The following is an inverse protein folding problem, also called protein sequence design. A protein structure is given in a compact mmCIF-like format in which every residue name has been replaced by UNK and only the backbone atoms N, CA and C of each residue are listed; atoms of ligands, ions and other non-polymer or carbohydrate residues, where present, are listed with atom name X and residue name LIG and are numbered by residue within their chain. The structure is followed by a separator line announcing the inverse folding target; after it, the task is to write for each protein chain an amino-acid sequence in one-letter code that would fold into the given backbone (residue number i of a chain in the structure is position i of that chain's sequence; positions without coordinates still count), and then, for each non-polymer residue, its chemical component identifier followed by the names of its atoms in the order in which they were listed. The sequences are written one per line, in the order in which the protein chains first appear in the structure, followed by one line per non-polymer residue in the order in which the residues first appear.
data_IF_018215241662
#
_entry.id   IF_018215241662
#
_cell.length_a   1.000
_cell.length_b   1.000
_cell.length_c   1.000
_cell.angle_alpha   90.00
_cell.angle_beta   90.00
_cell.angle_gamma   90.00
#
_symmetry.space_group_name_H-M   'P 1'
#
loop_
_entity.id
_entity.type
_entity.pdbx_description
1 polymer ?
#
# COMPACT_ATOMS: atom_id res chain seq x y z
N UNK A 1 -40.97 -53.47 27.32
CA UNK A 1 -40.11 -52.32 26.15
C UNK A 1 -40.50 -52.39 24.96
N UNK A 2 -40.64 -51.35 23.92
CA UNK A 2 -40.76 -49.99 24.24
C UNK A 2 -40.70 -49.30 22.90
N UNK A 3 -41.86 -48.79 22.26
CA UNK A 3 -41.67 -48.18 20.47
C UNK A 3 -42.82 -47.34 20.45
N UNK A 4 -43.38 -45.99 21.59
CA UNK A 4 -44.08 -45.51 21.21
C UNK A 4 -43.85 -44.36 21.43
N UNK A 5 -43.01 -43.61 21.08
CA UNK A 5 -41.71 -42.38 22.23
C UNK A 5 -41.31 -41.97 21.18
N UNK A 6 -40.78 -42.32 19.98
CA UNK A 6 -39.83 -41.59 18.68
C UNK A 6 -41.43 -41.11 17.99
N UNK A 7 -42.33 -41.21 17.47
CA UNK A 7 -43.44 -40.29 16.11
C UNK A 7 -43.56 -38.72 16.90
N UNK A 8 -43.71 -38.61 18.18
CA UNK A 8 -44.08 -37.28 18.51
C UNK A 8 -42.69 -36.27 19.04
N UNK A 9 -41.48 -36.55 19.19
CA UNK A 9 -39.71 -36.07 19.23
C UNK A 9 -39.86 -35.73 17.65
N UNK A 10 -40.02 -36.76 16.62
CA UNK A 10 -39.96 -36.49 14.82
C UNK A 10 -40.13 -35.96 14.60
N UNK A 11 -41.91 -35.71 14.58
CA UNK A 11 -42.67 -34.67 14.30
C UNK A 11 -42.59 -33.18 15.22
N UNK A 12 -41.93 -32.84 16.43
CA UNK A 12 -41.61 -31.75 17.30
C UNK A 12 -40.18 -31.17 16.44
N UNK A 13 -39.42 -32.13 16.36
CA UNK A 13 -37.87 -31.49 16.14
C UNK A 13 -37.67 -31.38 14.23
N UNK A 14 -39.07 -32.06 13.88
CA UNK A 14 -39.13 -31.26 12.17
C UNK A 14 -40.08 -30.64 11.89
N UNK A 15 -40.99 -29.71 12.98
CA UNK A 15 -41.81 -28.59 12.87
C UNK A 15 -40.93 -27.37 13.33
N UNK A 16 -39.99 -27.60 14.47
CA UNK A 16 -38.66 -26.81 15.10
C UNK A 16 -37.64 -26.35 13.88
N UNK A 17 -37.47 -27.40 12.72
CA UNK A 17 -36.48 -27.54 11.55
C UNK A 17 -37.35 -26.38 10.74
N UNK A 18 -38.63 -26.48 10.37
CA UNK A 18 -39.64 -25.63 9.13
C UNK A 18 -39.79 -24.35 10.08
N UNK A 19 -39.57 -23.93 11.61
CA UNK A 19 -40.43 -22.88 12.29
C UNK A 19 -38.83 -21.94 11.69
N UNK A 20 -37.63 -22.63 11.78
CA UNK A 20 -36.43 -21.72 11.55
C UNK A 20 -36.71 -21.30 9.79
N UNK A 21 -37.21 -21.60 8.93
CA UNK A 21 -36.85 -21.00 7.74
C UNK A 21 -37.35 -19.46 7.83
N UNK A 22 -36.45 -18.57 8.63
CA UNK A 22 -36.79 -17.32 8.65
C UNK A 22 -36.96 -16.83 7.13
N UNK A 23 -37.27 -16.25 6.26
CA UNK A 23 -37.33 -15.72 4.89
C UNK A 23 -36.54 -14.54 5.81
N UNK A 24 -35.09 -14.54 5.54
CA UNK A 24 -34.06 -13.64 5.61
C UNK A 24 -34.62 -13.27 4.33
N UNK A 25 -34.72 -12.19 4.02
CA UNK A 25 -34.66 -11.24 2.77
C UNK A 25 -33.92 -11.09 2.08
N UNK A 26 -33.33 -12.05 1.15
CA UNK A 26 -32.07 -12.16 0.49
C UNK A 26 -31.62 -11.01 -0.15
N UNK A 27 -30.71 -10.87 0.19
CA UNK A 27 -29.58 -9.33 -0.12
C UNK A 27 -29.31 -9.72 -1.58
N UNK A 28 -29.59 -8.77 -2.51
CA UNK A 28 -29.51 -9.25 -3.82
C UNK A 28 -28.11 -8.83 -4.44
N UNK A 29 -27.57 -7.42 -3.77
CA UNK A 29 -26.54 -6.76 -3.64
C UNK A 29 -25.57 -6.12 -2.53
N UNK A 30 -24.45 -5.86 -2.72
CA UNK A 30 -23.70 -5.06 -1.44
C UNK A 30 -24.20 -3.48 -1.39
N UNK A 31 -23.97 -3.08 -0.16
CA UNK A 31 -24.96 -1.45 -0.30
C UNK A 31 -24.66 -1.19 -0.56
N UNK A 32 -23.33 -0.82 -1.18
CA UNK A 32 -22.41 0.32 -1.89
C UNK A 32 -23.01 0.03 -3.16
N UNK A 33 -23.07 -0.71 -3.58
CA UNK A 33 -23.85 -0.86 -4.89
C UNK A 33 -25.79 -0.93 -5.11
N UNK A 34 -26.04 -0.41 -4.17
CA UNK A 34 -27.82 -0.12 -4.20
C UNK A 34 -27.85 0.96 -4.08
N UNK A 35 -29.44 1.87 -4.18
CA UNK A 35 -29.60 3.04 -4.22
C UNK A 35 -31.11 2.65 -3.59
N UNK A 36 -31.20 4.16 -2.28
CA UNK A 36 -32.57 4.31 -1.81
C UNK A 36 -33.60 4.89 -3.00
N UNK A 37 -34.72 3.67 -3.06
CA UNK A 37 -35.86 3.80 -3.96
C UNK A 37 -37.39 3.79 -2.99
N UNK A 38 -37.05 4.14 -1.74
CA UNK A 38 -38.11 4.38 -0.61
C UNK A 38 -39.07 4.95 -1.21
N UNK A 39 -38.95 6.41 -1.22
CA UNK A 39 -39.99 7.56 -1.84
C UNK A 39 -40.33 7.77 -3.08
N UNK A 40 -40.09 6.68 -3.76
CA UNK A 40 -40.32 6.40 -5.18
C UNK A 40 -42.03 5.76 -5.64
N UNK A 41 -42.16 5.76 -6.59
CA UNK A 41 -43.76 4.91 -7.13
C UNK A 41 -43.54 3.95 -7.28
N UNK A 42 -44.48 3.07 -6.91
CA UNK A 42 -44.43 1.60 -7.23
C UNK A 42 -45.30 1.73 -8.21
N UNK A 43 -45.12 1.16 -9.33
CA UNK A 43 -46.21 0.32 -10.27
C UNK A 43 -46.92 -0.84 -9.99
N UNK A 44 -48.38 -0.85 -10.53
CA UNK A 44 -48.93 -2.00 -10.17
C UNK A 44 -48.15 -3.96 -10.40
N UNK A 45 -47.22 -3.81 -10.87
CA UNK A 45 -46.37 -4.86 -11.25
C UNK A 45 -45.58 -5.33 -10.13
N UNK A 46 -45.60 -4.12 -9.35
CA UNK A 46 -44.68 -4.21 -8.51
C UNK A 46 -43.31 -3.47 -8.97
N UNK A 47 -43.34 -2.97 -10.43
CA UNK A 47 -41.23 -2.53 -10.49
C UNK A 47 -41.79 -1.40 -9.97
N UNK A 48 -40.73 -0.39 -9.50
CA UNK A 48 -40.10 0.91 -9.81
C UNK A 48 -39.64 1.38 -10.32
N UNK A 49 -39.68 2.92 -11.19
CA UNK A 49 -39.31 3.53 -12.07
C UNK A 49 -38.46 4.72 -11.40
N UNK A 50 -36.71 4.70 -11.21
CA UNK A 50 -36.13 5.59 -10.73
C UNK A 50 -35.11 5.51 -11.48
N UNK A 51 -34.28 6.85 -11.48
CA UNK A 51 -32.91 7.45 -12.40
C UNK A 51 -32.99 6.97 -13.43
N UNK A 52 -33.97 6.96 -14.51
CA UNK A 52 -33.71 6.04 -15.95
C UNK A 52 -33.98 4.67 -16.06
N UNK A 53 -34.04 3.80 -15.09
CA UNK A 53 -34.51 2.45 -14.66
C UNK A 53 -35.69 2.05 -14.56
N UNK A 54 -35.99 1.10 -14.73
CA UNK A 54 -37.43 0.43 -14.12
C UNK A 54 -36.61 -1.04 -13.43
N UNK A 55 -36.94 -0.62 -12.15
CA UNK A 55 -36.54 -2.00 -11.18
C UNK A 55 -37.78 -2.98 -11.12
N UNK A 56 -37.29 -4.10 -11.20
CA UNK A 56 -38.23 -5.37 -11.45
C UNK A 56 -38.24 -5.79 -9.52
N UNK A 57 -39.31 -6.28 -9.38
CA UNK A 57 -39.47 -6.29 -7.64
C UNK A 57 -37.95 -8.05 -7.13
N UNK A 58 -37.53 -8.30 -8.54
CA UNK A 58 -36.60 -9.27 -7.73
C UNK A 58 -35.15 -8.40 -7.31
N UNK A 59 -34.37 -7.00 -8.32
CA UNK A 59 -33.64 -6.44 -7.88
C UNK A 59 -33.49 -5.54 -6.61
N UNK A 60 -34.95 -5.90 -5.81
CA UNK A 60 -35.46 -5.05 -4.81
C UNK A 60 -35.19 -5.86 -3.47
N UNK A 61 -34.93 -5.38 -2.57
CA UNK A 61 -34.89 -5.97 -1.16
C UNK A 61 -35.26 -4.82 -0.09
N UNK A 62 -35.65 -5.38 1.01
CA UNK A 62 -35.79 -4.14 2.21
C UNK A 62 -34.44 -3.93 3.15
N UNK A 63 -34.23 -3.46 3.32
CA UNK A 63 -33.05 -3.14 4.51
C UNK A 63 -33.20 -2.11 5.65
N UNK A 64 -33.22 -2.75 6.94
CA UNK A 64 -33.78 -1.21 8.01
C UNK A 64 -35.00 -0.98 7.93
N UNK A 65 -36.41 -1.01 7.06
CA UNK A 65 -37.49 0.14 6.47
C UNK A 65 -37.19 0.83 5.34
N UNK A 66 -35.95 0.68 4.68
CA UNK A 66 -35.37 1.14 3.56
C UNK A 66 -35.58 0.28 2.76
N UNK A 67 -36.28 1.00 1.50
CA UNK A 67 -36.64 -0.08 -0.04
C UNK A 67 -35.51 -0.07 -0.72
N UNK A 68 -35.04 -0.97 -1.22
CA UNK A 68 -33.07 -0.44 -2.01
C UNK A 68 -33.71 -1.09 -3.28
N UNK A 69 -32.75 -0.76 -3.96
CA UNK A 69 -32.66 -1.62 -5.57
C UNK A 69 -31.55 -1.73 -5.40
N UNK A 70 -30.69 -2.85 -6.87
CA UNK A 70 -29.37 -3.27 -7.13
C UNK A 70 -29.33 -2.68 -8.72
N UNK A 71 -29.15 -1.30 -8.95
CA UNK A 71 -29.06 -0.86 -10.75
C UNK A 71 -27.68 -2.02 -11.49
N UNK A 72 -26.84 -2.12 -10.85
CA UNK A 72 -25.66 -3.04 -11.35
C UNK A 72 -26.22 -4.83 -11.73
N UNK A 73 -27.76 -5.05 -11.46
CA UNK A 73 -28.22 -6.35 -11.94
C UNK A 73 -28.48 -5.92 -13.30
N UNK A 74 -28.86 -4.67 -13.59
CA UNK A 74 -29.70 -3.98 -15.00
C UNK A 74 -28.96 -3.78 -15.78
N UNK A 75 -28.01 -2.58 -15.44
CA UNK A 75 -26.90 -2.10 -15.93
C UNK A 75 -25.71 -2.30 -15.58
N UNK A 76 -24.81 -2.24 -16.06
CA UNK A 76 -23.51 -2.19 -15.96
C UNK A 76 -22.90 -0.84 -14.82
N UNK A 77 -22.00 -1.23 -13.82
CA UNK A 77 -22.11 -0.12 -13.11
C UNK A 77 -20.74 0.36 -13.01
N UNK A 78 -20.21 1.96 -12.31
CA UNK A 78 -18.94 1.75 -12.05
C UNK A 78 -19.39 3.23 -10.66
N UNK A 79 -18.52 3.27 -9.92
CA UNK A 79 -18.71 4.26 -8.54
C UNK A 79 -17.93 5.52 -9.28
N UNK A 80 -18.44 6.30 -8.24
CA UNK A 80 -17.81 8.12 -8.41
C UNK A 80 -17.72 8.32 -6.84
N UNK A 81 -16.72 8.52 -6.36
CA UNK A 81 -16.77 8.48 -4.51
C UNK A 81 -17.15 9.78 -3.91
N UNK A 82 -17.21 10.46 -4.96
CA UNK A 82 -18.04 11.98 -4.75
C UNK A 82 -19.34 12.36 -5.76
N UNK A 83 -20.48 13.01 -5.05
CA UNK A 83 -21.38 13.45 -5.62
C UNK A 83 -20.49 14.25 -7.09
N UNK A 84 -21.95 14.43 -8.20
CA UNK A 84 -21.64 15.38 -9.03
C UNK A 84 -21.41 17.38 -9.10
N UNK A 85 -20.48 17.41 -9.08
CA UNK A 85 -19.54 18.82 -8.97
C UNK A 85 -18.69 19.13 -7.85
N UNK A 86 -18.54 17.64 -7.24
CA UNK A 86 -17.44 17.58 -5.62
C UNK A 86 -16.02 16.72 -6.21
N UNK A 87 -15.13 16.95 -5.35
CA UNK A 87 -13.92 16.58 -4.95
C UNK A 87 -13.82 16.03 -4.00
N UNK A 88 -12.63 14.91 -4.17
CA UNK A 88 -12.56 14.03 -3.14
C UNK A 88 -10.95 14.58 -2.41
N UNK A 89 -11.00 15.33 -1.50
CA UNK A 89 -9.44 15.90 -1.09
C UNK A 89 -9.42 16.35 0.81
N UNK A 90 -8.66 15.36 0.88
CA UNK A 90 -8.31 14.78 2.30
C UNK A 90 -9.05 14.20 3.04
N UNK A 91 -9.59 12.77 2.44
CA UNK A 91 -10.56 11.76 2.66
C UNK A 91 -12.05 12.48 2.77
N UNK A 92 -12.17 13.50 2.55
CA UNK A 92 -13.54 14.27 2.69
C UNK A 92 -14.02 14.48 1.19
N UNK A 93 -15.09 14.53 0.67
CA UNK A 93 -15.91 15.08 -0.50
C UNK A 93 -16.34 16.73 -0.41
N UNK A 94 -15.75 17.67 -1.06
CA UNK A 94 -15.79 19.15 -0.60
C UNK A 94 -16.33 19.63 -2.21
N UNK A 95 -16.65 21.13 -2.01
CA UNK A 95 -16.67 21.71 -2.66
C UNK A 95 -15.15 22.07 -3.88
N UNK A 96 -14.91 21.90 -4.97
CA UNK A 96 -13.59 22.80 -5.41
C UNK A 96 -13.32 24.46 -4.71
N UNK A 97 -12.51 25.00 -4.88
CA UNK A 97 -11.83 25.89 -4.30
C UNK A 97 -11.98 27.19 -5.37
N UNK A 98 -12.82 26.49 -6.38
CA UNK A 98 -12.42 27.55 -7.60
C UNK A 98 -13.62 26.99 -7.68
N UNK A 99 -14.92 27.78 -8.32
CA UNK A 99 -16.16 27.71 -8.76
C UNK A 99 -15.65 27.33 -10.60
N UNK A 100 -15.32 26.07 -10.70
CA UNK A 100 -15.07 25.64 -11.96
C UNK A 100 -16.21 25.32 -12.36
N UNK A 101 -17.14 26.11 -13.01
CA UNK A 101 -18.70 26.22 -13.33
C UNK A 101 -19.17 25.19 -14.35
N UNK A 102 -17.79 24.65 -15.06
CA UNK A 102 -18.33 23.76 -16.64
C UNK A 102 -17.88 22.45 -16.41
N UNK A 103 -16.63 21.64 -15.06
CA UNK A 103 -16.41 20.21 -15.50
C UNK A 103 -16.91 19.39 -15.10
N UNK A 104 -17.43 18.58 -15.75
CA UNK A 104 -17.45 16.99 -15.57
C UNK A 104 -16.38 16.36 -15.17
N UNK A 105 -15.57 16.94 -13.84
CA UNK A 105 -14.51 16.20 -13.36
C UNK A 105 -14.81 15.21 -12.93
N UNK A 106 -13.40 13.79 -13.75
CA UNK A 106 -12.78 13.97 -14.46
C UNK A 106 -13.55 13.09 -15.87
N UNK A 107 -13.13 13.87 -17.12
CA UNK A 107 -13.38 12.41 -18.35
C UNK A 107 -12.42 11.58 -17.92
N UNK A 108 -12.36 10.06 -17.69
CA UNK A 108 -11.33 8.80 -17.29
C UNK A 108 -10.53 9.38 -18.63
N UNK A 109 -9.52 9.72 -18.31
CA UNK A 109 -8.09 9.33 -19.78
C UNK A 109 -8.56 8.46 -20.17
N UNK A 110 -7.77 9.23 -21.79
CA UNK A 110 -7.72 8.07 -23.26
C UNK A 110 -6.82 7.30 -22.61
N UNK A 111 -7.71 5.53 -23.27
CA UNK A 111 -6.64 4.12 -22.55
C UNK A 111 -7.05 3.96 -21.52
N UNK A 112 -7.52 4.32 -20.31
CA UNK A 112 -7.91 3.73 -19.32
C UNK A 112 -9.22 3.12 -19.59
N UNK A 113 -10.13 3.22 -20.16
CA UNK A 113 -11.23 1.90 -20.61
C UNK A 113 -10.73 0.95 -22.00
N UNK A 114 -11.36 0.15 -21.77
CA UNK A 114 -10.66 -0.71 -23.02
C UNK A 114 -11.62 -0.48 -23.76
N UNK A 115 -12.32 0.16 -24.34
CA UNK A 115 -13.14 0.89 -25.26
C UNK A 115 -13.23 2.30 -25.45
N UNK A 116 -12.89 2.81 -26.00
CA UNK A 116 -13.18 4.44 -26.03
C UNK A 116 -14.86 4.74 -25.90
N UNK A 117 -15.26 5.40 -25.07
CA UNK A 117 -16.62 5.90 -25.00
C UNK A 117 -16.95 7.17 -24.49
N UNK A 118 -17.80 7.66 -25.58
CA UNK A 118 -18.18 9.04 -25.33
C UNK A 118 -18.56 9.77 -24.27
N UNK A 119 -19.14 9.20 -22.80
CA UNK A 119 -19.80 9.46 -21.92
C UNK A 119 -19.91 7.99 -20.85
N UNK A 120 -19.43 8.55 -19.45
CA UNK A 120 -19.31 7.03 -18.79
C UNK A 120 -21.24 6.81 -18.10
N UNK A 121 -21.70 8.22 -18.18
CA UNK A 121 -22.77 8.10 -17.98
C UNK A 121 -24.00 7.19 -19.06
N UNK A 122 -23.37 7.23 -20.29
CA UNK A 122 -24.62 6.57 -21.01
C UNK A 122 -24.25 5.13 -21.03
N UNK A 123 -22.87 4.58 -20.94
CA UNK A 123 -22.45 3.08 -21.14
C UNK A 123 -22.65 2.55 -19.65
N UNK A 124 -22.77 3.34 -18.52
CA UNK A 124 -22.63 2.84 -17.73
C UNK A 124 -23.91 3.49 -16.02
N UNK A 125 -24.13 2.45 -15.32
CA UNK A 125 -25.01 3.26 -14.32
C UNK A 125 -23.79 3.41 -13.19
N UNK A 126 -23.82 5.10 -12.48
CA UNK A 126 -22.97 5.78 -11.88
C UNK A 126 -23.44 6.04 -10.35
N UNK A 127 -22.58 5.31 -9.50
CA UNK A 127 -23.46 5.00 -8.29
C UNK A 127 -22.55 6.48 -7.25
N UNK A 128 -22.96 7.07 -6.93
CA UNK A 128 -22.44 7.78 -5.93
C UNK A 128 -21.99 7.37 -4.12
N UNK A 129 -21.09 6.84 -4.23
CA UNK A 129 -20.76 6.57 -2.82
C UNK A 129 -19.05 6.17 -2.34
N UNK A 130 -18.24 6.33 -1.14
CA UNK A 130 -16.95 6.48 -1.31
C UNK A 130 -17.03 5.63 0.03
N UNK A 131 -18.16 4.67 0.55
CA UNK A 131 -18.07 3.79 1.48
C UNK A 131 -16.86 2.01 1.21
N UNK A 132 -16.29 1.73 2.01
CA UNK A 132 -15.78 0.71 1.79
C UNK A 132 -16.23 -0.20 2.98
N UNK A 133 -16.17 -1.49 2.69
CA UNK A 133 -16.06 -2.40 3.39
C UNK A 133 -14.74 -2.87 4.46
N UNK A 134 -13.53 -2.20 4.34
CA UNK A 134 -12.58 -2.01 5.04
C UNK A 134 -12.08 -0.72 5.24
N UNK A 135 -11.16 -0.42 7.01
CA UNK A 135 -11.13 0.60 7.19
C UNK A 135 -10.12 1.21 6.21
N UNK A 136 -9.06 0.42 6.08
CA UNK A 136 -7.83 0.57 4.54
C UNK A 136 -8.26 0.83 3.35
N UNK A 137 -8.22 2.60 3.37
CA UNK A 137 -8.23 2.94 1.91
C UNK A 137 -7.04 3.67 1.53
N UNK A 138 -6.76 3.39 0.10
CA UNK A 138 -5.73 3.78 -0.51
C UNK A 138 -5.86 4.55 -2.13
N UNK A 139 -5.24 5.88 -2.64
CA UNK A 139 -5.55 6.68 -3.86
C UNK A 139 -4.19 5.89 -5.06
N UNK A 140 -5.29 5.47 -5.27
CA UNK A 140 -3.68 5.32 -6.60
C UNK A 140 -4.51 6.29 -7.90
N UNK A 141 -3.24 7.27 -8.41
CA UNK A 141 -3.11 8.34 -9.30
C UNK A 141 -2.87 7.32 -10.70
N UNK A 142 -4.17 7.82 -11.44
CA UNK A 142 -4.14 7.28 -12.87
C UNK A 142 -3.33 8.29 -13.71
N UNK A 143 -2.92 9.12 -13.39
CA UNK A 143 -2.00 10.32 -14.15
C UNK A 143 -1.21 11.22 -13.37
N UNK A 144 -0.12 11.83 -13.94
CA UNK A 144 0.45 13.02 -12.79
C UNK A 144 2.07 12.53 -12.42
N UNK A 145 2.59 13.36 -11.92
CA UNK A 145 4.06 13.48 -11.05
C UNK A 145 3.62 12.07 -9.82
N UNK A 146 2.59 11.75 -9.67
CA UNK A 146 2.16 10.50 -8.32
C UNK A 146 1.91 9.04 -9.07
N UNK A 147 1.75 9.26 -10.32
CA UNK A 147 1.50 8.22 -10.94
C UNK A 147 2.89 7.42 -10.82
N UNK A 148 2.47 6.24 -10.51
CA UNK A 148 3.77 4.64 -10.17
C UNK A 148 3.93 4.11 -11.67
N UNK A 149 5.01 4.72 -12.42
CA UNK A 149 5.58 4.29 -13.30
C UNK A 149 5.36 2.68 -14.06
N UNK A 150 5.49 1.69 -12.69
CA UNK A 150 5.08 0.54 -12.97
C UNK A 150 3.71 -0.19 -12.68
N UNK A 151 2.58 0.81 -13.22
CA UNK A 151 1.52 0.57 -12.76
C UNK A 151 0.75 1.08 -14.06
N UNK A 152 -0.11 0.44 -14.54
CA UNK A 152 -0.66 0.88 -15.24
C UNK A 152 -2.60 0.12 -15.14
N UNK A 153 -3.74 1.16 -15.18
CA UNK A 153 -5.12 1.29 -15.09
C UNK A 153 -6.03 0.50 -16.17
N UNK A 154 -6.61 -0.56 -15.93
CA UNK A 154 -7.53 -0.41 -17.10
C UNK A 154 -9.13 -0.74 -16.69
N UNK A 155 -10.29 -0.02 -17.00
CA UNK A 155 -11.59 -0.12 -16.52
C UNK A 155 -12.21 -1.05 -17.74
N UNK A 156 -12.58 -2.39 -17.38
CA UNK A 156 -12.82 -3.17 -18.35
C UNK A 156 -14.66 -2.99 -18.23
N UNK A 157 -15.39 -3.17 -19.37
CA UNK A 157 -16.52 -2.94 -20.03
C UNK A 157 -17.64 -3.58 -18.99
N UNK A 158 -17.32 -4.14 -17.67
CA UNK A 158 -18.10 -4.91 -16.65
C UNK A 158 -18.36 -3.67 -15.67
N UNK A 159 -17.45 -2.65 -15.79
CA UNK A 159 -17.33 -1.67 -14.33
C UNK A 159 -15.92 -2.43 -13.69
N UNK A 160 -15.23 -3.51 -13.98
CA UNK A 160 -14.45 -3.86 -13.51
C UNK A 160 -12.66 -3.14 -13.46
N UNK A 161 -12.60 -2.65 -12.63
CA UNK A 161 -11.24 -1.78 -12.69
C UNK A 161 -9.64 -2.75 -12.62
N UNK A 162 -9.02 -3.31 -13.27
CA UNK A 162 -7.58 -3.96 -13.94
C UNK A 162 -6.11 -2.92 -13.19
N UNK A 163 -5.37 -3.65 -12.58
CA UNK A 163 -4.34 -3.11 -12.02
C UNK A 163 -3.16 -4.11 -12.47
N UNK A 164 -2.51 -3.10 -13.37
CA UNK A 164 -1.54 -4.30 -14.10
C UNK A 164 -0.23 -3.56 -13.21
N UNK A 165 0.52 -4.05 -12.77
CA UNK A 165 2.07 -4.26 -11.76
C UNK A 165 3.25 -5.36 -12.61
N UNK A 166 3.85 -4.50 -12.62
CA UNK A 166 5.44 -5.40 -12.44
C UNK A 166 5.62 -5.74 -11.06
N UNK A 167 5.75 -6.59 -10.25
CA UNK A 167 6.35 -7.43 -8.98
C UNK A 167 7.48 -8.42 -9.27
N UNK A 168 8.85 -7.78 -9.14
CA UNK A 168 10.11 -8.83 -8.97
C UNK A 168 9.94 -9.19 -10.79
N UNK A 169 9.73 -8.55 -11.72
CA UNK A 169 9.75 -8.84 -13.30
C UNK A 169 8.88 -9.65 -13.59
N UNK A 170 7.89 -9.93 -12.88
CA UNK A 170 6.45 -10.69 -13.01
C UNK A 170 5.23 -9.45 -13.10
N UNK A 171 4.79 -10.04 -14.27
CA UNK A 171 3.45 -8.61 -14.53
C UNK A 171 2.30 -9.68 -13.15
N UNK A 172 1.69 -8.85 -12.41
CA UNK A 172 0.74 -9.33 -11.45
C UNK A 172 -0.75 -8.39 -11.93
N UNK A 173 -1.54 -9.05 -12.07
CA UNK A 173 -2.97 -8.27 -12.63
C UNK A 173 -3.84 -8.53 -11.59
N UNK A 174 -4.15 -7.52 -10.92
CA UNK A 174 -5.31 -7.34 -9.88
C UNK A 174 -6.54 -6.81 -10.63
N UNK A 175 -8.13 -7.65 -9.20
CA UNK A 175 -8.55 -7.02 -10.20
C UNK A 175 -9.68 -6.74 -8.86
N UNK A 176 -10.60 -5.29 -8.69
CA UNK A 176 -11.27 -4.54 -8.11
C UNK A 176 -12.46 -4.42 -8.70
N UNK A 177 -13.42 -5.01 -7.96
CA UNK A 177 -15.16 -5.11 -8.72
C UNK A 177 -15.52 -3.81 -8.37
N UNK A 178 -17.05 -3.08 -8.25
CA UNK A 178 -17.16 -1.97 -8.79
C UNK A 178 -17.61 -1.93 -6.93
N UNK A 179 -17.61 -2.74 -5.98
CA UNK A 179 -17.83 -2.51 -4.72
C UNK A 179 -16.57 -2.29 -3.92
N UNK A 180 -15.33 -2.12 -4.78
CA UNK A 180 -14.05 -2.38 -3.85
C UNK A 180 -13.55 -0.91 -4.33
N UNK A 181 -13.49 -0.35 -4.86
CA UNK A 181 -13.28 1.03 -5.80
C UNK A 181 -14.39 2.13 -6.48
N UNK A 182 -13.58 3.73 -6.25
CA UNK A 182 -14.60 4.48 -6.98
C UNK A 182 -13.58 5.38 -7.71
N UNK A 183 -13.92 6.40 -8.65
CA UNK A 183 -13.57 7.34 -9.40
C UNK A 183 -13.77 8.54 -8.20
N UNK A 184 -12.41 8.97 -8.04
CA UNK A 184 -12.25 10.95 -7.65
C UNK A 184 -11.28 11.92 -8.54
N UNK A 185 -11.61 12.88 -8.79
CA UNK A 185 -10.81 13.72 -8.82
C UNK A 185 -10.14 14.36 -7.70
N UNK A 186 -8.62 14.69 -7.69
CA UNK A 186 -7.87 15.62 -6.93
C UNK A 186 -7.41 16.83 -7.74
N UNK A 187 -7.89 18.08 -6.77
CA UNK A 187 -8.19 19.32 -6.68
C UNK A 187 -6.95 20.06 -6.92
N UNK A 188 -5.64 19.10 -5.72
CA UNK A 188 -4.30 19.66 -5.66
C UNK A 188 -3.53 19.18 -6.64
N UNK A 189 -3.70 17.96 -7.72
CA UNK A 189 -2.68 17.85 -8.18
C UNK A 189 -3.50 17.55 -9.90
N UNK A 190 -4.72 18.12 -9.95
CA UNK A 190 -5.20 18.25 -11.50
C UNK A 190 -5.41 16.73 -12.06
N UNK A 191 -5.80 15.49 -11.42
CA UNK A 191 -5.99 14.54 -11.69
C UNK A 191 -6.67 13.11 -11.79
N UNK A 192 -7.57 12.46 -12.29
CA UNK A 192 -7.99 11.44 -11.46
C UNK A 192 -7.25 10.47 -10.84
N UNK A 193 -8.07 10.11 -9.89
CA UNK A 193 -7.79 8.91 -8.65
C UNK A 193 -8.66 7.97 -8.59
N UNK A 194 -7.97 6.80 -8.45
CA UNK A 194 -8.97 5.63 -7.95
C UNK A 194 -9.07 5.86 -6.21
N UNK A 195 -9.86 5.78 -5.53
CA UNK A 195 -9.65 5.71 -4.18
C UNK A 195 -10.00 3.65 -4.54
N UNK A 196 -9.10 2.65 -3.75
CA UNK A 196 -8.85 1.18 -3.56
C UNK A 196 -9.60 1.02 -2.35
N UNK A 197 -9.96 -0.24 -2.04
CA UNK A 197 -10.31 -0.39 -0.59
C UNK A 197 -9.60 -1.70 -0.13
N UNK A 198 -8.62 -1.88 0.85
CA UNK A 198 -7.70 -2.84 0.97
C UNK A 198 -8.77 -3.97 1.17
N UNK A 199 -8.02 -4.98 1.07
CA UNK A 199 -8.65 -6.43 1.42
C UNK A 199 -7.89 -6.56 3.22
N UNK A 200 -8.83 -7.36 4.18
CA UNK A 200 -8.85 -7.57 5.35
C UNK A 200 -7.21 -8.23 5.78
N UNK A 201 -6.86 -9.00 4.94
CA UNK A 201 -5.03 -9.90 4.73
C UNK A 201 -4.22 -8.38 4.39
N UNK A 202 -4.78 -7.79 3.64
CA UNK A 202 -3.29 -6.05 3.88
C UNK A 202 -3.72 -5.56 4.90
N UNK A 203 -4.95 -5.55 5.14
CA UNK A 203 -5.37 -4.15 6.89
C UNK A 203 -4.45 -5.45 8.06
N UNK A 204 -4.70 -6.75 7.95
CA UNK A 204 -3.75 -7.54 9.03
C UNK A 204 -1.98 -7.60 8.36
N UNK A 205 -1.77 -7.29 7.92
CA UNK A 205 0.28 -6.96 6.96
C UNK A 205 0.26 -5.55 7.52
N UNK A 206 -0.95 -4.61 7.16
CA UNK A 206 -0.07 -3.25 7.60
C UNK A 206 0.26 -3.17 9.06
N UNK A 207 -1.05 -4.08 10.02
CA UNK A 207 -0.61 -3.72 11.61
C UNK A 207 0.36 -4.03 11.74
N UNK A 208 0.85 -5.66 11.36
CA UNK A 208 1.98 -6.50 11.42
C UNK A 208 3.15 -5.91 11.02
N UNK A 209 3.56 -4.85 10.01
CA UNK A 209 4.25 -3.73 9.56
C UNK A 209 4.63 -2.87 10.54
N UNK A 210 3.25 -2.22 10.49
CA UNK A 210 3.59 -1.01 11.89
C UNK A 210 4.03 -1.50 12.97
N UNK A 211 3.80 -2.53 13.61
CA UNK A 211 4.07 -3.29 14.84
C UNK A 211 5.89 -3.84 14.46
N UNK A 212 6.54 -4.07 13.30
CA UNK A 212 7.72 -4.69 12.97
C UNK A 212 8.43 -3.64 12.74
N UNK A 213 7.73 -2.30 12.13
CA UNK A 213 8.75 -1.21 11.98
C UNK A 213 9.13 -0.21 13.35
N UNK A 214 7.95 -0.47 14.18
CA UNK A 214 8.23 0.09 15.56
C UNK A 214 9.16 -0.76 16.25
N UNK A 215 9.35 -2.18 15.99
CA UNK A 215 9.85 -2.74 17.20
C UNK A 215 11.35 -2.74 16.98
N UNK A 216 11.35 -2.70 15.34
CA UNK A 216 13.07 -2.51 14.49
C UNK A 216 13.58 -0.90 15.08
N UNK A 217 12.83 0.12 14.67
CA UNK A 217 13.42 1.38 15.20
C UNK A 217 13.46 1.16 16.95
N UNK A 218 12.78 0.72 17.71
CA UNK A 218 13.29 0.60 19.25
C UNK A 218 14.28 0.26 19.49
N UNK A 219 14.63 -1.45 18.60
CA UNK A 219 15.59 -2.00 18.86
C UNK A 219 17.09 -1.31 18.74
N UNK A 220 16.81 -0.54 17.45
CA UNK A 220 18.19 0.09 16.87
C UNK A 220 18.44 1.12 17.97
N UNK A 221 16.97 2.59 18.54
CA UNK A 221 17.59 2.75 19.33
C UNK A 221 18.28 2.36 21.19
N UNK A 222 17.67 1.39 21.15
CA UNK A 222 18.39 0.43 22.28
C UNK A 222 19.52 0.16 22.33
N UNK A 223 20.15 -0.50 21.28
CA UNK A 223 21.24 -0.55 21.29
C UNK A 223 22.13 0.60 20.90
N UNK A 224 22.14 1.71 20.67
CA UNK A 224 22.54 2.71 20.65
C UNK A 224 23.56 3.06 21.92
N UNK A 225 22.44 3.45 23.18
CA UNK A 225 22.61 3.31 24.04
C UNK A 225 22.96 2.62 24.93
N UNK A 226 22.92 0.89 24.46
CA UNK A 226 24.05 0.40 25.07
C UNK A 226 25.05 0.48 24.62
N UNK A 227 25.62 0.59 23.15
CA UNK A 227 27.08 0.98 23.07
C UNK A 227 28.06 2.45 23.30
N UNK A 228 26.89 3.37 23.50
CA UNK A 228 27.34 4.37 23.96
C UNK A 228 27.76 4.01 25.92
N UNK A 229 26.80 3.80 26.72
CA UNK A 229 27.25 3.08 27.86
C UNK A 229 28.55 2.34 27.93
N UNK A 230 28.50 0.96 27.09
CA UNK A 230 29.97 0.02 27.07
C UNK A 230 30.83 1.20 26.97
N UNK A 231 30.77 1.89 25.46
CA UNK A 231 32.18 3.02 25.53
C UNK A 231 32.24 3.54 26.67
N UNK A 232 31.59 4.35 27.38
CA UNK A 232 31.81 5.78 28.74
C UNK A 232 32.29 4.16 29.99
N UNK A 233 31.51 3.45 30.15
CA UNK A 233 32.06 2.75 31.47
C UNK A 233 33.66 2.18 30.63
N UNK A 234 34.19 1.98 29.65
CA UNK A 234 35.22 1.25 28.78
C UNK A 234 36.10 2.54 29.40
N UNK A 235 36.06 3.43 28.94
CA UNK A 235 36.53 4.90 29.52
C UNK A 235 36.88 5.26 30.76
N UNK A 236 36.16 5.04 31.72
CA UNK A 236 36.37 5.78 33.25
C UNK A 236 37.19 4.56 33.35
N UNK A 237 37.09 3.25 33.42
CA UNK A 237 37.47 2.51 34.23
C UNK A 237 39.55 2.22 33.97
N UNK A 238 39.98 3.27 34.56
CA UNK A 238 41.46 2.95 33.79
C UNK A 238 42.27 1.59 33.99
N UNK A 239 41.66 1.04 34.65
CA UNK A 239 42.41 -0.68 34.71
C UNK A 239 41.97 -1.11 33.42
N UNK A 240 40.96 -0.91 32.76
CA UNK A 240 40.44 -1.66 31.58
C UNK A 240 41.39 -1.25 30.26
N UNK A 241 41.67 -0.14 30.75
CA UNK A 241 42.54 0.47 29.27
C UNK A 241 43.91 -0.26 28.74
N UNK A 242 43.75 -1.69 29.13
CA UNK A 242 44.63 -2.25 28.62
C UNK A 242 45.00 -2.19 26.85
N UNK A 243 45.52 -3.27 26.45
CA UNK A 243 45.82 -2.90 24.92
C UNK A 243 44.74 -3.90 24.25
N UNK A 244 44.27 -4.74 25.04
CA UNK A 244 42.71 -5.31 24.31
C UNK A 244 41.19 -4.61 24.68
N UNK A 245 41.70 -3.49 25.69
CA UNK A 245 40.73 -2.73 25.97
C UNK A 245 40.51 -1.52 24.78
N UNK A 246 41.65 -0.81 24.27
CA UNK A 246 41.66 0.39 23.07
C UNK A 246 40.90 -0.30 22.02
N UNK A 247 41.22 -1.57 22.10
CA UNK A 247 40.83 -2.61 20.70
C UNK A 247 39.10 -2.74 20.72
N UNK A 248 38.99 -3.01 21.88
CA UNK A 248 37.17 -2.67 22.43
C UNK A 248 36.70 -1.35 22.24
N UNK A 249 37.30 -0.73 22.75
CA UNK A 249 36.82 0.44 22.59
C UNK A 249 36.96 1.11 21.02
N UNK A 250 37.17 1.10 20.59
CA UNK A 250 37.48 1.30 18.89
C UNK A 250 36.39 0.44 18.77
N UNK A 251 36.11 -1.15 18.46
CA UNK A 251 35.01 -1.27 18.35
C UNK A 251 33.78 -1.16 18.73
N UNK A 252 33.55 -0.60 19.51
CA UNK A 252 31.84 -0.68 20.18
C UNK A 252 31.86 0.74 19.57
N UNK A 253 32.83 1.55 19.37
CA UNK A 253 32.76 3.17 18.63
C UNK A 253 32.54 2.93 17.11
N UNK A 254 32.52 2.39 16.58
CA UNK A 254 32.43 1.76 15.19
C UNK A 254 30.97 1.13 14.83
N UNK A 255 30.93 0.66 15.93
CA UNK A 255 29.16 -0.25 16.28
C UNK A 255 28.79 0.78 16.15
N UNK A 256 28.22 1.90 17.34
CA UNK A 256 27.51 2.71 17.77
C UNK A 256 27.67 4.14 16.51
N UNK A 257 28.86 3.95 15.71
CA UNK A 257 28.73 5.02 14.57
C UNK A 257 27.88 4.23 13.26
N UNK A 258 27.41 3.07 13.13
CA UNK A 258 26.96 2.42 12.16
C UNK A 258 25.54 1.67 12.66
N UNK A 259 25.41 1.69 14.41
CA UNK A 259 23.85 1.48 14.34
C UNK A 259 22.94 3.02 13.87
N UNK A 260 23.84 4.41 14.69
CA UNK A 260 23.53 5.66 14.28
C UNK A 260 22.91 5.52 12.63
N UNK A 261 24.28 5.68 11.96
CA UNK A 261 23.75 5.83 10.56
C UNK A 261 22.67 4.76 9.81
N UNK A 262 22.53 3.88 10.31
CA UNK A 262 21.57 2.98 9.47
C UNK A 262 20.02 3.71 10.24
N UNK A 263 19.97 4.40 11.39
CA UNK A 263 18.39 4.69 11.82
C UNK A 263 18.32 6.11 11.48
N UNK A 264 19.51 7.05 10.98
CA UNK A 264 19.68 7.48 10.24
C UNK A 264 18.80 7.43 8.68
N UNK A 265 19.17 6.51 7.98
CA UNK A 265 19.07 6.36 7.02
C UNK A 265 17.11 5.46 6.86
N UNK A 266 16.73 4.68 8.15
CA UNK A 266 15.71 4.59 8.33
C UNK A 266 15.17 5.72 8.21
N UNK A 267 14.70 6.40 8.74
CA UNK A 267 14.02 8.11 9.30
C UNK A 267 14.06 8.81 8.32
N UNK A 268 15.19 9.21 7.24
CA UNK A 268 14.88 9.81 6.04
C UNK A 268 14.11 8.91 4.48
N UNK A 269 13.89 7.59 4.91
CA UNK A 269 13.06 6.88 3.82
C UNK A 269 12.06 6.71 4.47
N UNK A 270 11.32 7.15 5.90
CA UNK A 270 10.00 7.57 6.28
C UNK A 270 9.41 8.92 5.80
N UNK A 271 10.33 9.92 5.40
CA UNK A 271 10.20 11.19 5.16
C UNK A 271 10.00 11.65 3.37
N UNK A 272 10.34 10.41 2.87
CA UNK A 272 10.31 10.25 1.08
C UNK A 272 11.02 11.25 0.93
N UNK A 273 12.08 12.04 1.65
CA UNK A 273 13.29 12.86 1.15
C UNK A 273 14.17 11.62 0.73
N UNK A 274 14.40 11.68 -0.40
CA UNK A 274 15.39 11.08 -1.12
C UNK A 274 16.72 11.75 -0.17
N UNK A 275 17.38 11.43 0.53
CA UNK A 275 18.42 11.54 0.68
C UNK A 275 20.19 11.77 0.22
N UNK A 276 20.22 13.18 -0.17
CA UNK A 276 21.15 13.14 -1.64
C UNK A 276 22.69 12.53 -1.05
N UNK A 277 23.16 12.16 -2.25
CA UNK A 277 23.98 10.92 -2.13
C UNK A 277 25.00 11.55 -1.51
N UNK A 278 25.55 12.83 -1.48
CA UNK A 278 26.63 13.78 -0.78
C UNK A 278 26.35 13.55 0.79
N UNK A 279 24.99 13.32 1.64
CA UNK A 279 24.62 13.23 2.85
C UNK A 279 25.22 11.45 3.11
N UNK A 280 24.75 10.52 2.60
CA UNK A 280 25.64 8.87 2.51
C UNK A 280 26.82 8.55 2.40
N UNK A 281 27.32 9.90 1.39
CA UNK A 281 28.93 9.79 1.37
C UNK A 281 29.68 10.16 2.61
N UNK A 282 29.51 11.34 3.29
CA UNK A 282 29.93 11.91 4.11
C UNK A 282 29.95 10.86 5.90
N UNK A 283 28.53 10.22 5.79
CA UNK A 283 28.36 9.26 6.57
C UNK A 283 29.59 8.45 6.87
N UNK A 284 29.89 7.85 5.91
CA UNK A 284 30.11 6.05 5.64
C UNK A 284 32.28 6.79 5.55
N UNK A 285 31.88 8.00 4.97
CA UNK A 285 33.53 8.36 4.68
C UNK A 285 34.15 8.61 6.40
N UNK A 286 33.21 9.40 7.18
CA UNK A 286 33.48 9.51 8.89
C UNK A 286 33.51 8.12 9.56
N UNK A 287 32.95 7.56 9.33
CA UNK A 287 32.76 5.79 10.12
C UNK A 287 34.30 5.45 9.42
N UNK A 288 34.60 5.12 8.25
CA UNK A 288 35.93 4.61 8.03
C UNK A 288 37.08 5.81 8.34
N UNK A 289 37.21 7.13 8.80
CA UNK A 289 38.10 7.61 9.03
C UNK A 289 38.40 7.14 10.59
N UNK A 290 37.22 7.43 11.57
CA UNK A 290 37.45 6.78 12.70
C UNK A 290 38.25 5.48 13.20
N UNK A 291 37.66 4.45 12.38
CA UNK A 291 38.36 2.92 12.20
C UNK A 291 39.73 3.15 11.90
N UNK A 292 40.26 4.11 11.01
CA UNK A 292 41.48 4.39 10.26
C UNK A 292 42.52 4.66 11.53
N UNK A 293 41.81 5.77 12.05
CA UNK A 293 42.63 6.30 13.25
C UNK A 293 42.89 5.27 14.91
N UNK A 294 41.62 4.86 14.97
CA UNK A 294 41.47 3.88 15.98
C UNK A 294 42.64 2.47 15.86
N UNK A 295 43.17 2.29 14.60
CA UNK A 295 43.91 0.93 14.02
C UNK A 295 45.10 1.64 14.25
N UNK A 296 45.28 3.57 14.14
CA UNK A 296 47.08 3.67 14.04
C UNK A 296 47.23 3.47 15.34
N UNK A 297 46.61 4.24 16.18
CA UNK A 297 46.83 4.45 18.02
C UNK A 297 47.28 3.00 18.71
N UNK A 298 46.83 1.61 17.69
CA UNK A 298 47.46 0.33 18.04
C UNK A 298 47.91 -0.02 17.91
N UNK A 299 49.57 -0.15 18.15
CA UNK A 299 50.51 -0.65 17.36
C UNK A 299 50.44 -2.27 17.00
N UNK A 300 49.27 -2.83 16.87
CA UNK A 300 48.88 -4.26 16.22
C UNK A 300 48.73 -4.07 14.66
N UNK A 301 49.83 -3.91 13.86
CA UNK A 301 49.35 -4.23 13.09
C UNK A 301 50.65 -5.47 12.56
N UNK A 302 50.21 -6.73 12.60
CA UNK A 302 51.26 -7.67 11.73
C UNK A 302 50.97 -7.56 10.62
N UNK A 303 52.55 -7.52 10.05
CA UNK A 303 52.44 -7.20 8.57
C UNK A 303 52.10 -7.80 7.63
N UNK A 304 51.20 -8.65 7.58
CA UNK A 304 50.52 -9.77 6.55
C UNK A 304 49.45 -8.53 5.69
N UNK A 305 48.46 -7.80 6.67
CA UNK A 305 47.12 -6.65 6.30
C UNK A 305 47.90 -5.88 5.23
N UNK A 306 48.73 -5.72 5.71
CA UNK A 306 49.50 -4.61 4.60
C UNK A 306 49.83 -4.77 2.72
N UNK A 307 49.75 -5.95 2.61
CA UNK A 307 49.70 -6.91 1.39
C UNK A 307 48.36 -6.80 0.73
N UNK A 308 47.33 -7.25 1.45
CA UNK A 308 45.88 -7.24 1.22
C UNK A 308 45.12 -5.79 1.06
N UNK A 309 45.40 -4.77 1.83
CA UNK A 309 45.28 -3.04 1.43
C UNK A 309 45.74 -2.60 0.30
N UNK A 310 47.45 -3.14 -0.56
CA UNK A 310 47.68 -2.81 -1.44
C UNK A 310 47.28 -3.34 -2.78
N UNK A 311 46.70 -4.29 -2.69
CA UNK A 311 46.41 -4.97 -3.68
C UNK A 311 44.35 -4.04 -4.36
N UNK A 312 43.67 -3.51 -3.32
CA UNK A 312 42.81 -3.34 -3.11
C UNK A 312 42.70 -1.30 -3.50
N UNK A 313 43.68 -0.94 -3.15
CA UNK A 313 44.30 0.50 -3.33
C UNK A 313 44.61 0.30 -5.38
N UNK A 314 45.12 -0.44 -5.73
CA UNK A 314 45.74 -0.42 -6.80
C UNK A 314 44.63 -0.65 -7.92
N UNK A 315 43.54 -1.53 -7.78
CA UNK A 315 42.28 -1.77 -8.84
C UNK A 315 41.44 -0.54 -8.94
N UNK A 316 41.60 -0.04 -7.69
CA UNK A 316 40.83 1.16 -7.83
C UNK A 316 41.36 2.50 -8.43
N UNK A 317 42.29 2.31 -8.96
CA UNK A 317 43.08 3.60 -9.36
C UNK A 317 42.90 3.10 -11.08
N UNK A 318 43.07 1.82 -12.00
CA UNK A 318 42.59 1.15 -13.16
C UNK A 318 41.24 1.03 -13.50
N UNK A 319 40.52 0.87 -12.73
CA UNK A 319 38.63 1.47 -12.83
C UNK A 319 38.38 2.85 -13.27
N UNK A 320 39.43 4.03 -12.65
CA UNK A 320 39.62 5.46 -12.78
C UNK A 320 40.02 5.73 -13.89
N UNK A 321 40.63 5.21 -14.52
CA UNK A 321 41.54 5.63 -15.85
C UNK A 321 40.40 4.76 -16.93
N UNK A 322 39.33 3.78 -16.92
CA UNK A 322 37.86 3.28 -17.62
C UNK A 322 37.00 3.97 -17.53
N UNK A 323 36.63 4.72 -16.76
CA UNK A 323 35.19 5.57 -16.56
C UNK A 323 35.15 6.70 -17.32
N UNK A 324 36.36 7.24 -18.17
CA UNK A 324 35.94 8.97 -18.76
C UNK A 324 35.57 8.88 -20.25
N UNK A 325 35.49 7.69 -20.49
CA UNK A 325 35.06 7.21 -21.68
C UNK A 325 33.93 5.78 -22.42
N UNK A 326 32.70 5.69 -22.49
CA UNK A 326 31.75 5.49 -22.99
C UNK A 326 30.83 5.73 -22.37
N UNK A 327 29.71 6.33 -22.97
CA UNK A 327 28.51 6.67 -22.96
C UNK A 327 27.34 5.35 -23.73
N UNK A 328 26.78 5.08 -23.37
CA UNK A 328 25.78 3.80 -23.76
C UNK A 328 25.42 2.36 -23.33
N UNK A 329 24.45 1.69 -22.77
CA UNK A 329 24.15 -0.01 -22.74
C UNK A 329 24.70 -0.85 -21.34
N UNK A 330 23.01 -0.85 -20.80
CA UNK A 330 22.92 -2.03 -20.04
C UNK A 330 23.89 -2.98 -19.34
N UNK A 331 22.90 -3.10 -18.01
CA UNK A 331 22.80 -4.36 -17.28
C UNK A 331 23.82 -5.57 -16.80
N UNK A 332 23.33 -5.64 -15.38
CA UNK A 332 23.67 -7.09 -14.37
C UNK A 332 25.44 -7.26 -14.41
N UNK A 333 25.19 -7.47 -12.88
CA UNK A 333 26.29 -8.78 -12.43
C UNK A 333 25.48 -9.36 -11.60
N UNK A 334 25.23 -10.73 -11.85
CA UNK A 334 24.80 -12.03 -11.25
C UNK A 334 25.60 -12.00 -9.88
N UNK A 335 25.75 -12.10 -9.14
CA UNK A 335 26.64 -13.54 -8.00
C UNK A 335 26.59 -14.52 -8.20
N UNK A 336 27.76 -15.40 -8.22
CA UNK A 336 27.98 -16.38 -8.05
C UNK A 336 29.01 -16.76 -6.76
N UNK A 337 28.77 -17.56 -5.54
CA UNK A 337 29.68 -17.97 -4.93
C UNK A 337 30.69 -19.31 -5.32
N UNK A 338 32.01 -19.12 -5.03
CA UNK A 338 32.43 -20.58 -5.31
C UNK A 338 33.43 -20.50 -3.83
N UNK A 339 33.11 -21.58 -2.93
CA UNK A 339 33.80 -22.10 -2.00
C UNK A 339 34.84 -22.98 -2.42
N UNK A 340 35.90 -22.83 -1.65
CA UNK A 340 37.16 -23.58 -1.14
C UNK A 340 37.74 -23.11 0.37
#
# INVERSE_FOLDING_TARGET
MGCKTNLNYVCTVVLLFVVFTTSASEKVCPDTLSVDITNERKLEDGSVYFDGLLFPPQVQYNKDDTLRACPCALKKCVRRCCPRGQVYEGKTCRLPRQASYNIDFPLIPEGILDKPIRSLEENFYVLYDNECSTELRYSLFAEGPKKVKSENYTIRNDGVLLLHQLRDNVPVKLLYKPENYCIAWSENFNVTKFLVCGTSEEVQDQELTRFKRWTESAGLWMSIIFLTLTFVVYSMFRSLRNLYGKSLMAYVATLAIAYSALNFIKIGEIQNQVFDDIGCRVMVTCGLDYFTIGCVDSHLCPKKSREIFSESGNDFSEIKKKFHHDDENFLTISYTLQSD
#
